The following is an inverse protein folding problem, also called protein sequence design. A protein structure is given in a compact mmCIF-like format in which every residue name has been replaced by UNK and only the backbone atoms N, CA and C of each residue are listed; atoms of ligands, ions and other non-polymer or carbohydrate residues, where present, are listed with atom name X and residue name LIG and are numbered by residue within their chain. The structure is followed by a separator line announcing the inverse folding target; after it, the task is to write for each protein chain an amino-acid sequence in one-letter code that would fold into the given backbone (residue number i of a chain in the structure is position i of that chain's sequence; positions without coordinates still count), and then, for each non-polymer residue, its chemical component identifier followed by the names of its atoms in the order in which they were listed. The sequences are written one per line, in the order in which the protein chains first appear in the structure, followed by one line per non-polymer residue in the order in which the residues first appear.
data_IF_746233110142
#
_entry.id   IF_746233110142
#
_cell.length_a   1.000
_cell.length_b   1.000
_cell.length_c   1.000
_cell.angle_alpha   90.00
_cell.angle_beta   90.00
_cell.angle_gamma   90.00
#
_symmetry.space_group_name_H-M   'P 1'
#
loop_
_entity.id
_entity.type
_entity.pdbx_description
1 polymer ?
#
# COMPACT_ATOMS: atom_id res chain seq x y z
N UNK A 1 -17.13 14.38 42.09
CA UNK A 1 -15.94 12.89 41.78
C UNK A 1 -16.84 12.61 40.39
N UNK A 2 -16.19 12.83 39.36
CA UNK A 2 -16.34 12.32 38.00
C UNK A 2 -15.12 12.49 37.22
N UNK A 3 -15.00 10.87 36.92
CA UNK A 3 -13.37 10.58 36.28
C UNK A 3 -13.39 10.44 35.04
N UNK A 4 -13.11 11.95 33.92
CA UNK A 4 -12.71 12.14 32.76
C UNK A 4 -12.61 11.01 32.06
N UNK A 5 -13.40 9.82 31.16
CA UNK A 5 -12.49 8.91 30.27
C UNK A 5 -12.15 9.80 28.63
N UNK A 6 -11.18 10.45 28.72
CA UNK A 6 -10.89 11.17 27.38
C UNK A 6 -9.35 10.29 27.22
N UNK A 7 -9.34 10.19 25.81
CA UNK A 7 -8.15 9.38 25.06
C UNK A 7 -8.16 7.81 25.28
N UNK A 8 -8.94 7.07 24.19
CA UNK A 8 -8.19 5.81 23.64
C UNK A 8 -8.63 5.71 22.35
N UNK A 9 -9.45 6.53 22.05
CA UNK A 9 -9.98 5.71 20.36
C UNK A 9 -9.76 6.88 19.65
N UNK A 10 -8.84 7.67 19.54
CA UNK A 10 -8.36 8.75 18.26
C UNK A 10 -7.66 8.58 17.26
N UNK A 11 -7.05 7.06 17.50
CA UNK A 11 -6.32 6.97 16.07
C UNK A 11 -6.79 6.06 15.21
N UNK A 12 -7.95 6.59 14.28
CA UNK A 12 -8.08 6.64 13.16
C UNK A 12 -7.78 8.57 12.48
N UNK A 13 -6.99 8.30 12.15
CA UNK A 13 -6.14 9.31 11.73
C UNK A 13 -7.13 9.48 10.16
N UNK A 14 -8.03 10.57 10.52
CA UNK A 14 -8.63 11.51 9.23
C UNK A 14 -7.56 12.39 8.64
N UNK A 15 -6.70 12.40 7.99
CA UNK A 15 -6.15 13.17 6.82
C UNK A 15 -6.82 13.86 6.19
N UNK A 16 -7.81 14.76 6.58
CA UNK A 16 -8.65 16.00 6.31
C UNK A 16 -7.62 16.61 5.03
N UNK A 17 -7.78 15.74 3.63
CA UNK A 17 -7.16 16.39 2.89
C UNK A 17 -7.71 18.39 2.70
N UNK A 18 -6.68 18.85 3.35
CA UNK A 18 -6.59 20.09 3.03
C UNK A 18 -6.54 20.29 1.40
N UNK A 19 -7.55 20.76 0.74
CA UNK A 19 -7.30 20.85 -0.64
C UNK A 19 -6.99 22.16 -0.77
N UNK A 20 -5.43 22.57 -0.63
CA UNK A 20 -5.09 23.90 -0.81
C UNK A 20 -4.78 24.32 -2.52
N UNK A 21 -5.24 25.56 -3.47
CA UNK A 21 -5.25 24.96 -4.74
C UNK A 21 -3.18 24.89 -5.14
N UNK A 22 -3.25 24.45 -5.87
CA UNK A 22 -1.97 24.09 -6.58
C UNK A 22 -2.20 24.69 -8.20
N UNK A 23 -1.10 25.92 -8.66
CA UNK A 23 -0.77 26.27 -9.74
C UNK A 23 0.30 25.65 -10.21
N UNK A 24 0.21 25.03 -11.64
CA UNK A 24 0.91 24.27 -12.55
C UNK A 24 0.91 24.76 -13.85
N UNK A 25 1.95 25.01 -13.90
CA UNK A 25 2.23 25.62 -15.16
C UNK A 25 2.73 24.67 -15.96
N UNK A 26 2.04 24.25 -17.56
CA UNK A 26 1.54 23.59 -18.43
C UNK A 26 3.17 22.94 -19.48
N UNK A 27 3.47 21.89 -19.51
CA UNK A 27 4.75 21.66 -20.75
C UNK A 27 6.24 22.65 -20.17
N UNK A 28 6.47 23.28 -18.84
CA UNK A 28 7.41 24.01 -18.04
C UNK A 28 7.62 22.97 -16.79
N UNK A 29 8.42 22.04 -16.59
CA UNK A 29 8.08 21.23 -15.41
C UNK A 29 9.51 21.51 -15.01
N UNK A 30 10.67 22.42 -15.50
CA UNK A 30 11.82 22.78 -14.67
C UNK A 30 11.60 24.02 -13.95
N UNK A 31 9.98 24.98 -14.47
CA UNK A 31 9.51 26.31 -13.36
C UNK A 31 8.81 25.54 -12.53
N UNK A 32 8.49 24.73 -12.43
CA UNK A 32 8.11 24.32 -11.16
C UNK A 32 8.86 24.44 -9.89
N UNK A 33 8.54 25.40 -9.04
CA UNK A 33 9.37 24.92 -7.68
C UNK A 33 8.89 24.74 -6.95
N UNK A 34 7.63 24.03 -6.94
CA UNK A 34 7.10 22.98 -5.79
C UNK A 34 7.35 21.51 -6.14
N UNK A 35 7.83 21.26 -5.04
CA UNK A 35 8.14 19.08 -5.35
C UNK A 35 6.75 18.60 -5.48
N UNK A 36 6.76 17.73 -6.21
CA UNK A 36 5.59 16.56 -6.47
C UNK A 36 6.51 14.91 -6.13
N UNK A 37 5.11 14.52 -5.96
CA UNK A 37 5.26 13.17 -4.84
C UNK A 37 5.69 12.87 -6.66
N UNK A 38 6.67 11.46 -7.02
CA UNK A 38 6.71 10.56 -7.87
C UNK A 38 5.49 9.47 -8.44
N UNK A 39 5.50 9.61 -9.86
CA UNK A 39 3.87 8.77 -10.32
C UNK A 39 3.68 7.21 -10.27
N UNK A 40 4.68 6.70 -8.67
CA UNK A 40 4.96 5.29 -8.55
C UNK A 40 3.64 5.01 -7.51
N UNK A 41 3.10 4.22 -7.62
CA UNK A 41 2.00 3.32 -7.18
C UNK A 41 2.50 1.71 -6.29
N UNK A 42 2.60 2.29 -5.21
CA UNK A 42 3.38 0.75 -4.14
C UNK A 42 1.47 0.36 -2.98
N UNK A 43 1.18 -0.55 -3.64
CA UNK A 43 0.38 -1.33 -2.93
C UNK A 43 0.84 -2.40 -1.74
N UNK A 44 2.09 -2.52 -1.66
CA UNK A 44 2.76 -3.33 -0.70
C UNK A 44 2.29 -2.80 0.75
N UNK A 45 1.68 -3.94 1.85
CA UNK A 45 1.34 -3.64 3.25
C UNK A 45 2.55 -3.46 4.06
N UNK A 46 3.55 -4.62 3.45
CA UNK A 46 4.76 -4.95 4.60
C UNK A 46 6.26 -4.64 3.61
N UNK A 47 7.20 -4.69 4.50
CA UNK A 47 8.57 -4.40 4.15
C UNK A 47 9.04 -6.30 4.57
N UNK A 48 10.28 -6.70 3.86
CA UNK A 48 10.62 -8.04 3.79
C UNK A 48 10.64 -8.44 5.81
N UNK A 49 11.33 -6.76 6.25
CA UNK A 49 11.51 -7.30 7.99
C UNK A 49 10.41 -6.82 8.70
N UNK A 50 9.45 -6.13 8.25
CA UNK A 50 8.75 -5.67 9.17
C UNK A 50 7.45 -7.05 8.53
N UNK A 51 7.15 -7.98 8.18
CA UNK A 51 6.14 -8.70 7.41
C UNK A 51 6.38 -9.48 8.77
N UNK A 52 6.80 -10.47 9.18
CA UNK A 52 6.88 -10.99 10.08
C UNK A 52 6.13 -10.69 11.47
N UNK A 53 7.07 -9.41 11.91
CA UNK A 53 6.50 -9.18 13.11
C UNK A 53 4.79 -8.62 12.75
N UNK A 54 4.87 -7.62 11.75
CA UNK A 54 3.67 -6.82 11.71
C UNK A 54 2.64 -8.11 11.25
N UNK A 55 2.25 -9.30 10.90
CA UNK A 55 1.42 -10.00 10.78
C UNK A 55 1.05 -11.43 11.53
N UNK A 56 2.12 -10.95 12.28
CA UNK A 56 2.09 -11.64 13.85
C UNK A 56 0.75 -11.24 14.38
N UNK A 57 1.71 -9.83 14.52
CA UNK A 57 0.80 -8.94 15.62
C UNK A 57 -0.86 -8.89 14.82
N UNK A 58 -1.07 -9.08 13.80
CA UNK A 58 -2.52 -8.81 13.26
C UNK A 58 -3.22 -10.39 13.23
N UNK A 59 -2.68 -11.24 13.77
CA UNK A 59 -3.16 -12.95 13.32
C UNK A 59 -3.71 -12.76 15.24
N UNK A 60 -2.50 -12.19 15.80
CA UNK A 60 -3.04 -12.45 17.57
C UNK A 60 -3.91 -11.25 17.88
N UNK A 61 -4.17 -9.95 17.54
CA UNK A 61 -5.38 -9.55 17.74
C UNK A 61 -6.70 -10.17 17.03
N UNK A 62 -6.88 -11.42 16.41
CA UNK A 62 -7.92 -11.96 16.51
C UNK A 62 -7.96 -12.67 17.88
N UNK A 63 -9.04 -12.99 18.17
CA UNK A 63 -9.95 -13.42 19.56
C UNK A 63 -9.73 -14.75 20.06
N UNK A 64 -9.71 -15.66 18.74
CA UNK A 64 -9.52 -16.92 18.73
C UNK A 64 -7.71 -17.12 18.68
N UNK A 65 -6.81 -16.82 17.91
CA UNK A 65 -5.53 -16.74 18.13
C UNK A 65 -5.10 -16.50 19.28
N UNK A 66 -4.97 -15.17 19.68
CA UNK A 66 -5.35 -14.82 21.39
C UNK A 66 -5.36 -15.57 22.11
N UNK A 67 -6.98 -16.24 21.98
CA UNK A 67 -6.84 -17.54 22.94
C UNK A 67 -6.43 -18.30 23.28
N UNK A 68 -5.86 -19.28 21.74
CA UNK A 68 -5.34 -20.49 21.82
C UNK A 68 -3.92 -19.83 22.16
N UNK A 69 -3.09 -18.85 22.11
CA UNK A 69 -1.95 -18.37 22.67
C UNK A 69 -2.01 -17.85 23.96
N UNK A 70 -2.92 -17.53 24.86
CA UNK A 70 -2.86 -17.40 26.62
C UNK A 70 -3.25 -18.82 26.75
N UNK A 71 -4.02 -20.15 26.42
CA UNK A 71 -3.93 -21.46 26.90
C UNK A 71 -2.84 -22.07 26.42
N UNK A 72 -2.03 -22.00 25.21
CA UNK A 72 -0.47 -22.45 25.14
C UNK A 72 0.42 -21.90 25.99
N UNK A 73 0.23 -20.62 26.05
CA UNK A 73 1.05 -19.94 27.24
C UNK A 73 1.03 -20.75 28.46
N UNK A 74 -0.45 -20.71 29.13
CA UNK A 74 -0.53 -21.39 30.47
C UNK A 74 0.12 -22.65 30.53
N UNK A 75 0.55 -23.65 29.99
CA UNK A 75 1.16 -24.62 29.71
C UNK A 75 2.19 -24.64 30.08
N UNK A 76 3.18 -23.54 30.00
CA UNK A 76 4.41 -23.26 30.66
C UNK A 76 4.72 -23.84 32.16
N UNK A 77 3.48 -23.07 32.72
CA UNK A 77 3.23 -23.76 34.38
C UNK A 77 3.22 -24.51 34.58
N UNK A 78 4.26 -25.58 35.34
CA UNK A 78 4.20 -27.02 35.42
C UNK A 78 2.76 -27.16 36.58
N UNK A 79 2.70 -26.62 37.21
CA UNK A 79 1.25 -26.58 37.80
C UNK A 79 0.31 -26.31 37.50
N UNK A 80 -0.30 -25.76 36.48
CA UNK A 80 -1.42 -25.71 35.72
C UNK A 80 -1.21 -26.52 34.63
N UNK A 81 -0.24 -27.65 33.60
CA UNK A 81 0.51 -27.98 33.06
C UNK A 81 -0.90 -29.49 32.79
N UNK A 82 -1.77 -29.60 32.17
CA UNK A 82 -2.89 -30.88 31.66
C UNK A 82 -2.41 -31.67 30.36
N UNK A 83 -1.97 -31.38 29.47
CA UNK A 83 -1.17 -32.45 28.76
C UNK A 83 0.28 -31.71 28.15
N UNK A 84 0.90 -32.57 27.24
CA UNK A 84 2.22 -32.46 26.98
C UNK A 84 1.95 -30.37 25.76
N UNK A 85 3.24 -29.55 26.14
CA UNK A 85 3.29 -28.64 25.01
C UNK A 85 2.97 -28.48 23.90
N UNK A 86 3.59 -29.49 23.19
CA UNK A 86 3.04 -29.73 21.75
C UNK A 86 1.46 -30.14 21.32
N UNK A 87 1.16 -30.18 22.33
CA UNK A 87 -0.40 -30.55 21.69
C UNK A 87 -1.55 -29.46 21.64
N UNK A 88 -0.78 -28.24 22.39
CA UNK A 88 -1.07 -26.80 22.21
C UNK A 88 -0.67 -26.09 20.78
N UNK A 89 0.80 -26.24 20.72
CA UNK A 89 1.48 -25.04 20.47
C UNK A 89 1.75 -25.48 18.68
N UNK A 90 1.77 -26.99 18.53
CA UNK A 90 1.51 -27.41 16.87
C UNK A 90 0.10 -26.67 16.03
N UNK A 91 -0.57 -27.19 16.71
CA UNK A 91 -1.88 -26.67 15.70
C UNK A 91 -2.09 -25.37 15.96
N UNK A 92 -1.48 -24.51 17.10
CA UNK A 92 -1.75 -22.57 16.82
C UNK A 92 -0.35 -22.43 15.88
N UNK A 93 1.15 -23.04 15.47
CA UNK A 93 1.85 -22.74 14.70
C UNK A 93 1.30 -23.08 13.87
N UNK A 94 1.04 -24.17 13.45
CA UNK A 94 0.17 -24.54 11.71
C UNK A 94 -0.87 -23.57 11.23
N UNK A 95 -1.92 -23.12 11.88
CA UNK A 95 -2.74 -22.10 11.49
C UNK A 95 -2.19 -20.72 11.37
N UNK A 96 -1.48 -20.27 12.11
CA UNK A 96 -0.97 -19.19 12.36
C UNK A 96 0.54 -18.92 11.01
N UNK A 97 0.96 -20.13 10.61
CA UNK A 97 2.15 -19.93 9.43
C UNK A 97 1.25 -20.46 8.26
N UNK A 98 0.00 -20.99 8.28
CA UNK A 98 -0.57 -21.16 7.10
C UNK A 98 -1.41 -19.76 6.68
N UNK A 99 -2.28 -18.96 7.80
CA UNK A 99 -2.37 -17.97 7.72
C UNK A 99 -0.98 -16.47 7.30
N UNK A 100 0.25 -16.84 7.51
CA UNK A 100 1.50 -15.91 7.54
C UNK A 100 1.36 -15.94 5.55
N UNK A 101 1.70 -17.51 5.29
CA UNK A 101 2.00 -17.96 4.18
C UNK A 101 1.23 -17.18 3.03
N UNK A 102 -0.71 -17.15 3.12
CA UNK A 102 -1.23 -17.13 2.43
C UNK A 102 -0.76 -15.41 2.31
N UNK A 103 -1.05 -14.06 3.22
CA UNK A 103 -0.79 -13.05 3.22
C UNK A 103 0.46 -12.36 2.34
N UNK A 104 1.93 -13.25 2.92
CA UNK A 104 2.61 -12.84 2.34
C UNK A 104 2.52 -13.29 0.66
N UNK A 105 2.18 -14.52 0.25
CA UNK A 105 1.74 -14.48 -1.20
C UNK A 105 1.09 -13.62 -1.69
N UNK A 106 0.06 -13.30 -1.41
CA UNK A 106 -0.96 -12.25 -1.51
C UNK A 106 -0.07 -10.37 -1.92
N UNK A 107 0.55 -10.52 -0.92
CA UNK A 107 1.45 -8.67 -0.28
C UNK A 107 2.15 -9.34 -2.27
N UNK A 108 3.20 -10.08 -1.97
CA UNK A 108 4.25 -10.81 -3.56
C UNK A 108 3.47 -10.42 -4.86
N UNK A 109 2.15 -10.71 -4.64
CA UNK A 109 1.16 -10.82 -5.93
C UNK A 109 0.74 -9.42 -5.88
N UNK A 110 0.82 -8.68 -5.06
CA UNK A 110 0.17 -6.84 -5.59
C UNK A 110 1.80 -6.20 -5.69
N UNK A 111 2.46 -6.43 -5.07
CA UNK A 111 3.98 -6.22 -5.51
C UNK A 111 4.04 -6.11 -7.20
N UNK A 112 4.16 -7.68 -7.89
CA UNK A 112 4.28 -7.86 -8.78
C UNK A 112 3.16 -6.92 -10.22
N UNK A 113 2.31 -6.80 -9.53
CA UNK A 113 1.33 -6.30 -10.52
C UNK A 113 1.18 -4.51 -10.39
N UNK A 114 1.81 -3.94 -9.16
CA UNK A 114 2.27 -2.28 -8.89
C UNK A 114 3.51 -2.49 -9.90
N UNK A 115 4.54 -3.42 -9.78
CA UNK A 115 5.29 -3.17 -10.79
C UNK A 115 5.13 -3.31 -12.51
N UNK A 116 4.16 -4.20 -12.77
CA UNK A 116 3.37 -4.23 -14.16
C UNK A 116 3.17 -2.82 -14.31
N UNK A 117 2.49 -2.54 -13.63
CA UNK A 117 1.38 -0.83 -13.81
C UNK A 117 2.51 0.39 -14.17
N UNK A 118 3.38 0.29 -13.03
CA UNK A 118 4.57 1.74 -13.12
C UNK A 118 5.20 1.30 -13.99
N UNK A 119 5.28 -0.21 -14.63
CA UNK A 119 6.35 -0.30 -16.04
C UNK A 119 5.80 0.27 -17.39
N UNK A 120 4.49 0.66 -17.15
CA UNK A 120 3.53 0.55 -18.32
C UNK A 120 4.39 1.90 -19.12
N UNK A 121 4.46 1.67 -20.41
CA UNK A 121 4.70 2.97 -21.10
C UNK A 121 4.06 3.80 -21.92
N UNK A 122 4.24 5.03 -22.27
CA UNK A 122 3.60 6.34 -22.31
C UNK A 122 4.41 6.93 -23.35
N UNK A 123 3.66 7.93 -24.11
CA UNK A 123 4.39 8.69 -24.92
C UNK A 123 4.00 10.05 -24.13
N UNK A 124 5.22 10.48 -24.05
CA UNK A 124 5.68 12.05 -23.38
C UNK A 124 5.53 13.06 -24.52
N UNK A 125 5.03 14.03 -24.82
CA UNK A 125 5.20 15.06 -25.57
C UNK A 125 6.09 15.87 -24.93
N UNK A 126 7.53 16.12 -25.27
CA UNK A 126 8.66 17.02 -25.14
C UNK A 126 8.38 18.43 -25.53
N UNK A 127 8.66 19.47 -24.99
CA UNK A 127 8.54 20.59 -24.88
C UNK A 127 9.40 21.31 -27.04
N UNK A 128 10.14 20.47 -27.04
CA UNK A 128 10.82 20.30 -28.73
C UNK A 128 9.31 20.16 -29.86
N UNK A 129 8.54 19.53 -29.03
CA UNK A 129 7.40 18.74 -30.11
C UNK A 129 7.89 17.18 -30.66
N UNK A 130 8.69 16.90 -30.04
CA UNK A 130 9.40 15.80 -29.97
C UNK A 130 8.20 14.44 -28.94
N UNK A 131 8.32 13.24 -29.52
CA UNK A 131 7.90 12.00 -28.66
C UNK A 131 8.84 11.28 -27.98
N UNK A 132 8.60 11.24 -26.90
CA UNK A 132 9.79 10.22 -25.90
C UNK A 132 8.62 8.74 -25.37
N UNK A 133 9.15 7.74 -25.44
CA UNK A 133 8.37 6.99 -24.76
C UNK A 133 9.26 6.98 -23.35
N UNK A 134 8.16 7.10 -22.34
CA UNK A 134 8.68 6.61 -20.84
C UNK A 134 8.05 5.94 -19.70
N UNK A 135 8.21 5.61 -18.94
CA UNK A 135 7.40 4.79 -17.54
C UNK A 135 6.74 5.33 -16.96
N UNK A 136 5.16 5.19 -16.63
CA UNK A 136 4.00 5.49 -15.68
C UNK A 136 4.50 5.71 -14.41
N UNK A 137 5.82 5.16 -14.12
CA UNK A 137 6.80 5.83 -12.72
C UNK A 137 7.45 6.98 -13.12
N UNK A 138 8.19 7.63 -14.23
CA UNK A 138 8.45 8.51 -14.36
C UNK A 138 7.71 9.77 -15.05
N UNK A 139 6.57 9.37 -15.18
CA UNK A 139 5.58 10.50 -15.33
C UNK A 139 5.49 11.75 -14.65
N UNK A 140 5.70 12.85 -14.37
CA UNK A 140 5.59 14.18 -13.66
C UNK A 140 4.84 15.08 -13.64
N UNK A 141 4.15 15.94 -12.60
CA UNK A 141 3.52 16.72 -12.92
C UNK A 141 3.76 17.58 -13.58
N UNK A 142 3.08 18.69 -14.72
CA UNK A 142 2.99 19.56 -15.89
C UNK A 142 3.36 18.69 -17.52
N UNK A 143 3.59 17.56 -17.26
CA UNK A 143 3.60 16.75 -18.27
C UNK A 143 3.03 16.26 -19.04
N UNK A 144 2.95 16.31 -20.55
CA UNK A 144 1.80 16.26 -21.73
C UNK A 144 2.15 14.93 -22.17
N UNK A 145 1.11 14.17 -22.16
CA UNK A 145 1.18 12.89 -22.27
C UNK A 145 0.12 12.92 -23.85
N UNK A 146 0.16 11.68 -24.39
CA UNK A 146 -0.24 11.35 -25.41
C UNK A 146 -0.99 9.88 -24.61
N UNK A 147 -2.69 9.60 -25.28
CA UNK A 147 -3.24 8.36 -24.75
C UNK A 147 -3.27 7.84 -25.68
N UNK A 148 -3.30 6.70 -26.10
CA UNK A 148 -4.03 6.16 -27.04
C UNK A 148 -5.22 5.15 -26.87
N UNK A 149 -5.95 4.87 -27.44
CA UNK A 149 -6.96 4.19 -27.42
C UNK A 149 -7.17 3.21 -26.94
N UNK A 150 -8.11 2.77 -25.70
CA UNK A 150 -7.54 1.74 -25.20
C UNK A 150 -6.33 1.83 -24.19
N UNK A 151 -5.48 2.41 -23.87
CA UNK A 151 -4.79 2.77 -22.72
C UNK A 151 -5.56 2.98 -21.51
N UNK A 152 -4.95 2.34 -19.95
CA UNK A 152 -4.99 3.06 -18.91
C UNK A 152 -4.24 4.15 -18.61
N UNK A 153 -5.61 4.99 -18.07
CA UNK A 153 -4.52 6.35 -17.64
C UNK A 153 -3.99 6.54 -16.69
N UNK A 154 -2.97 7.08 -16.66
CA UNK A 154 -1.81 6.92 -15.59
C UNK A 154 -2.08 7.53 -14.42
N UNK A 155 -2.57 8.45 -14.50
CA UNK A 155 -3.24 9.62 -12.99
C UNK A 155 -3.98 10.55 -13.54
N UNK A 156 -4.31 11.38 -12.38
CA UNK A 156 -5.26 12.19 -12.99
C UNK A 156 -4.38 13.32 -13.56
N UNK A 157 -5.26 13.71 -14.85
CA UNK A 157 -5.04 14.08 -16.26
C UNK A 157 -5.82 15.21 -16.57
N UNK A 158 -5.44 16.52 -17.17
CA UNK A 158 -6.67 17.45 -18.12
C UNK A 158 -6.32 16.34 -18.87
N UNK A 159 -7.74 16.97 -19.69
CA UNK A 159 -7.74 16.53 -21.20
C UNK A 159 -7.79 17.74 -21.70
N UNK A 160 -6.72 17.94 -22.80
CA UNK A 160 -6.40 19.14 -23.76
C UNK A 160 -6.88 19.74 -24.69
N UNK A 161 -7.28 17.97 -25.84
CA UNK A 161 -7.83 17.85 -26.86
C UNK A 161 -7.89 16.75 -27.30
N UNK A 162 -8.93 16.15 -27.76
CA UNK A 162 -9.18 14.79 -28.24
C UNK A 162 -8.46 14.62 -30.03
N UNK A 163 -8.19 13.82 -30.69
CA UNK A 163 -7.62 13.45 -31.85
C UNK A 163 -9.10 13.03 -32.75
N UNK A 164 -10.02 12.85 -32.47
CA UNK A 164 -11.24 12.78 -33.50
C UNK A 164 -11.84 13.55 -34.17
N UNK A 165 -12.01 12.88 -35.66
CA UNK A 165 -12.37 14.09 -36.96
C UNK A 165 -13.90 13.71 -36.88
N UNK A 166 -14.28 15.46 -36.38
CA UNK A 166 -15.81 15.11 -36.55
C UNK A 166 -16.00 14.95 -37.63
#
# INVERSE_FOLDING_TARGET
MGISYSSATAIFRSSTHKTESRDVIIGRPDLNTVWYPQNVTCNQKYNIITFIPLVLFEQFNVFFNLYFLIMACTQFVPSLRINYLYTYWVPLSCVTFASMLREGYEDIKRAYRDREINSQRYTLLTENGHREEILSSEIKVSDIIILRKNQRVPADILLLQTLDKS
#
